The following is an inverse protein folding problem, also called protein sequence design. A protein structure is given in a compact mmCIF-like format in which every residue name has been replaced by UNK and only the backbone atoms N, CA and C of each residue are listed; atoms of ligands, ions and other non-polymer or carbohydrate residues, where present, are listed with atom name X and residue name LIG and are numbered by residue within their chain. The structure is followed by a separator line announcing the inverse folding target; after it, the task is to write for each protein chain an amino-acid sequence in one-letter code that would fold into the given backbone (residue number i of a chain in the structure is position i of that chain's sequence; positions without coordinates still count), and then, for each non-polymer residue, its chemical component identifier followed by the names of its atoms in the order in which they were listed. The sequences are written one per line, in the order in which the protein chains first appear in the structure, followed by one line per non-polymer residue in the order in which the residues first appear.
data_IF_048814060309
#
_entry.id   IF_048814060309
#
_cell.length_a   1.000
_cell.length_b   1.000
_cell.length_c   1.000
_cell.angle_alpha   90.00
_cell.angle_beta   90.00
_cell.angle_gamma   90.00
#
_symmetry.space_group_name_H-M   'P 1'
#
loop_
_entity.id
_entity.type
_entity.pdbx_description
1 polymer ?
#
# COMPACT_ATOMS: atom_id res chain seq x y z
N UNK A 1 9.63 -14.25 -7.98
CA UNK A 1 8.44 -15.89 -7.66
C UNK A 1 7.67 -14.77 -6.60
N UNK A 2 6.62 -14.66 -6.95
CA UNK A 2 5.48 -13.75 -5.52
C UNK A 2 5.60 -14.93 -4.55
N UNK A 3 5.48 -14.36 -3.17
CA UNK A 3 4.97 -15.01 -2.08
C UNK A 3 3.79 -15.43 -1.94
N UNK A 4 3.19 -16.12 -1.15
CA UNK A 4 2.46 -17.06 -0.76
C UNK A 4 2.05 -16.69 0.76
N UNK A 5 0.98 -16.54 1.58
CA UNK A 5 1.15 -16.09 2.64
C UNK A 5 1.57 -16.74 3.92
N UNK A 6 2.05 -18.11 3.35
CA UNK A 6 2.98 -18.60 4.05
C UNK A 6 4.45 -18.59 3.93
N UNK A 7 4.55 -18.31 2.71
CA UNK A 7 6.41 -17.32 2.24
C UNK A 7 6.48 -15.89 3.32
N UNK A 8 5.19 -15.47 3.30
CA UNK A 8 4.76 -13.70 3.26
C UNK A 8 5.12 -14.03 5.21
N UNK A 9 4.77 -14.53 6.04
CA UNK A 9 4.52 -15.34 7.05
C UNK A 9 6.71 -15.49 7.62
N UNK A 10 6.76 -16.31 6.83
CA UNK A 10 8.16 -16.95 7.00
C UNK A 10 8.97 -15.91 6.76
N UNK A 11 8.96 -14.86 5.42
CA UNK A 11 9.97 -13.83 5.53
C UNK A 11 9.90 -12.32 6.95
N UNK A 12 8.30 -12.36 7.28
CA UNK A 12 8.19 -11.73 8.19
C UNK A 12 9.05 -12.67 9.52
N UNK A 13 9.23 -13.61 9.81
CA UNK A 13 9.42 -13.97 11.02
C UNK A 13 11.63 -14.10 10.51
N UNK A 14 11.96 -13.98 9.36
CA UNK A 14 13.26 -13.95 9.10
C UNK A 14 13.68 -12.39 9.25
N UNK A 15 12.51 -11.50 9.40
CA UNK A 15 13.01 -9.82 9.32
C UNK A 15 13.54 -9.22 7.86
N UNK A 16 13.35 -10.30 6.52
CA UNK A 16 12.96 -9.97 5.88
C UNK A 16 11.53 -8.87 4.84
N UNK A 17 10.74 -8.99 5.64
CA UNK A 17 9.61 -7.73 5.78
C UNK A 17 9.26 -7.32 6.80
N UNK A 18 8.82 -6.68 7.03
CA UNK A 18 7.76 -5.76 8.13
C UNK A 18 6.32 -5.08 7.92
N UNK A 19 5.31 -5.43 8.75
CA UNK A 19 4.39 -4.57 8.12
C UNK A 19 3.54 -4.65 9.81
N UNK A 20 3.40 -2.91 10.02
CA UNK A 20 3.48 -2.67 11.46
C UNK A 20 2.01 -1.62 11.54
N UNK A 21 1.00 -1.43 11.75
CA UNK A 21 0.44 -2.92 12.58
C UNK A 21 0.11 -4.30 11.58
N UNK A 22 0.51 -5.45 12.13
CA UNK A 22 0.53 -6.68 11.06
C UNK A 22 -1.54 -7.26 11.75
N UNK A 23 -2.03 -7.75 11.30
CA UNK A 23 -3.09 -8.25 10.92
C UNK A 23 -3.13 -9.43 10.21
N UNK A 24 -3.46 -11.08 10.72
CA UNK A 24 -3.41 -11.99 9.87
C UNK A 24 -4.43 -12.04 9.05
N UNK A 25 -5.57 -11.37 9.49
CA UNK A 25 -6.93 -11.44 8.74
C UNK A 25 -6.62 -10.87 7.48
N UNK A 26 -5.83 -9.97 7.06
CA UNK A 26 -5.26 -8.90 5.96
C UNK A 26 -4.43 -9.99 4.83
N UNK A 27 -3.86 -11.08 5.21
CA UNK A 27 -3.02 -11.94 4.80
C UNK A 27 -4.16 -12.53 3.10
N UNK A 28 -3.60 -12.57 2.23
CA UNK A 28 -4.21 -13.16 1.52
C UNK A 28 -3.64 -14.24 0.48
N UNK A 29 -4.31 -14.73 -0.50
CA UNK A 29 -3.01 -16.35 -0.76
C UNK A 29 -1.86 -16.04 -1.86
N UNK A 30 -1.54 -14.58 -2.11
CA UNK A 30 -0.20 -14.13 -2.82
C UNK A 30 -0.42 -12.55 -2.54
N UNK A 31 -0.31 -12.11 -1.14
CA UNK A 31 -0.04 -10.78 -0.93
C UNK A 31 -0.41 -10.35 0.80
N UNK A 32 -0.57 -9.05 1.19
CA UNK A 32 -1.31 -8.56 2.17
C UNK A 32 -1.97 -7.29 1.72
N UNK A 33 -3.75 -7.37 2.35
CA UNK A 33 -4.31 -6.43 2.02
C UNK A 33 -4.00 -5.04 3.06
N UNK A 34 -3.51 -4.17 2.58
CA UNK A 34 -3.02 -2.73 3.41
C UNK A 34 -3.87 -1.95 3.32
N UNK A 35 -4.35 -1.05 4.58
CA UNK A 35 -5.64 -0.12 4.84
C UNK A 35 -5.69 1.27 4.63
N UNK A 36 -6.53 1.80 4.58
CA UNK A 36 -6.12 3.24 4.80
C UNK A 36 -6.05 3.90 6.62
N UNK A 37 -4.62 5.00 6.25
CA UNK A 37 -4.20 5.47 7.28
C UNK A 37 -5.15 6.78 7.42
N UNK A 38 -4.44 7.76 6.52
CA UNK A 38 -5.17 8.94 6.13
C UNK A 38 -5.41 9.13 5.08
N UNK A 39 -6.54 10.26 4.54
CA UNK A 39 -7.12 10.39 2.90
C UNK A 39 -6.71 11.97 2.85
N UNK A 40 -6.13 11.87 1.95
CA UNK A 40 -6.27 14.01 1.62
C UNK A 40 -7.13 14.43 0.23
N UNK A 41 -7.95 14.89 0.19
CA UNK A 41 -8.62 15.12 -0.18
C UNK A 41 -9.01 16.60 -0.26
N UNK A 42 -9.04 17.69 -1.59
CA UNK A 42 -9.61 18.99 -1.25
C UNK A 42 -8.85 20.01 -0.21
N UNK A 43 -7.33 19.52 -0.52
CA UNK A 43 -6.49 20.37 0.60
C UNK A 43 -6.33 19.67 2.01
N UNK A 44 -7.19 18.75 2.19
CA UNK A 44 -7.37 18.33 3.85
C UNK A 44 -6.78 16.83 4.04
N UNK A 45 -6.21 16.97 5.25
CA UNK A 45 -6.40 15.50 5.71
C UNK A 45 -6.90 15.07 6.47
N UNK A 46 -8.09 14.73 6.20
CA UNK A 46 -9.28 13.39 6.77
C UNK A 46 -9.47 11.94 7.29
N UNK A 47 -10.23 11.67 8.31
CA UNK A 47 -10.33 9.73 8.59
C UNK A 47 -11.14 9.34 7.66
N UNK A 48 -12.01 10.01 7.08
CA UNK A 48 -13.26 9.70 6.72
C UNK A 48 -13.67 10.59 5.23
N UNK A 49 -13.97 10.00 3.93
CA UNK A 49 -14.48 10.77 3.35
C UNK A 49 -15.46 10.23 2.36
N UNK A 50 -16.49 11.57 1.67
CA UNK A 50 -17.14 10.49 0.72
C UNK A 50 -16.76 11.25 -0.90
N UNK A 51 -16.03 10.01 -1.26
CA UNK A 51 -15.58 10.92 -2.86
C UNK A 51 -16.74 10.95 -4.16
N UNK A 52 -16.65 11.96 -4.63
CA UNK A 52 -17.88 12.21 -5.62
C UNK A 52 -17.22 11.64 -7.12
N UNK A 53 -17.81 11.61 -8.16
CA UNK A 53 -17.06 11.40 -9.33
C UNK A 53 -16.39 12.49 -10.13
N UNK A 54 -15.57 12.31 -10.80
CA UNK A 54 -14.34 12.41 -11.06
C UNK A 54 -13.35 13.88 -10.38
N UNK A 55 -13.52 13.47 -8.72
CA UNK A 55 -12.83 13.43 -7.70
C UNK A 55 -11.37 12.99 -7.62
N UNK A 56 -10.32 13.40 -7.62
CA UNK A 56 -8.91 12.82 -7.55
C UNK A 56 -8.97 12.86 -5.42
N UNK A 57 -8.49 11.92 -5.25
CA UNK A 57 -7.51 12.06 -3.78
C UNK A 57 -6.26 11.04 -3.74
N UNK A 58 -6.19 11.17 -2.35
CA UNK A 58 -4.93 10.14 -1.89
C UNK A 58 -4.56 9.85 -0.31
N UNK A 59 -4.19 8.29 -0.43
CA UNK A 59 -4.50 8.05 0.80
C UNK A 59 -3.27 7.85 1.27
N UNK A 60 -2.60 7.56 2.47
CA UNK A 60 -1.35 6.92 3.60
C UNK A 60 -2.38 5.69 3.22
N UNK A 61 -1.06 4.51 3.70
CA UNK A 61 -1.69 3.25 4.08
C UNK A 61 -1.19 3.38 5.87
N UNK A 62 -2.07 2.72 6.45
CA UNK A 62 -2.08 2.69 8.32
C UNK A 62 -0.86 1.90 8.73
N UNK A 63 -0.58 1.01 7.74
CA UNK A 63 0.52 -0.02 8.08
C UNK A 63 2.14 0.74 7.53
N UNK A 64 2.88 0.85 8.50
CA UNK A 64 4.12 1.12 8.21
C UNK A 64 4.77 -0.57 7.69
N UNK A 65 5.60 -0.19 6.24
CA UNK A 65 6.45 -1.39 6.03
C UNK A 65 7.93 -1.24 5.96
N UNK A 66 8.62 -2.53 6.16
CA UNK A 66 10.04 -2.45 5.49
C UNK A 66 10.20 -3.60 4.92
N UNK A 67 10.80 -3.58 3.88
CA UNK A 67 11.23 -4.39 2.89
C UNK A 67 12.99 -4.29 2.99
N UNK A 68 13.68 -5.66 3.15
CA UNK A 68 14.79 -6.05 2.97
C UNK A 68 15.46 -6.48 1.94
N UNK A 69 15.17 -7.72 1.02
CA UNK A 69 15.80 -8.54 0.06
C UNK A 69 14.22 -8.84 -0.71
N UNK A 70 13.34 -8.47 -0.35
CA UNK A 70 12.17 -8.42 -1.25
C UNK A 70 11.57 -6.99 -1.80
N UNK A 71 11.07 -7.24 -3.25
CA UNK A 71 9.93 -5.98 -4.39
C UNK A 71 8.95 -6.43 -3.28
N UNK A 72 8.25 -5.46 -3.78
CA UNK A 72 6.57 -5.57 -3.87
C UNK A 72 5.99 -4.69 -5.42
N UNK A 73 4.67 -5.28 -5.22
CA UNK A 73 4.00 -4.14 -6.25
C UNK A 73 2.34 -4.20 -5.31
N UNK A 74 2.29 -2.80 -5.83
CA UNK A 74 0.64 -2.47 -5.08
C UNK A 74 -0.03 -2.72 -6.23
N UNK A 75 -1.91 -3.05 -5.84
CA UNK A 75 -2.28 -3.60 -6.68
C UNK A 75 -3.83 -2.80 -5.92
N UNK A 76 -4.78 -2.17 -6.35
CA UNK A 76 -5.86 -2.08 -6.05
C UNK A 76 -6.96 -3.19 -5.72
N UNK A 77 -8.05 -3.13 -4.32
CA UNK A 77 -8.97 -4.15 -4.66
C UNK A 77 -9.82 -3.96 -5.60
N UNK A 78 -10.10 -4.99 -5.78
CA UNK A 78 -11.03 -5.46 -6.70
C UNK A 78 -12.75 -4.41 -6.65
N UNK A 79 -13.17 -4.44 -5.07
CA UNK A 79 -14.05 -3.78 -4.87
C UNK A 79 -13.92 -2.31 -4.92
N UNK A 80 -13.02 -1.48 -5.13
CA UNK A 80 -12.73 -0.05 -5.40
C UNK A 80 -12.38 -0.05 -7.26
N UNK A 81 -12.05 -0.73 -7.73
CA UNK A 81 -11.63 -1.48 -9.17
C UNK A 81 -12.98 -1.44 -9.91
N UNK A 82 -13.90 -2.45 -9.22
CA UNK A 82 -15.37 -2.55 -10.22
C UNK A 82 -16.31 -1.16 -9.44
N UNK A 83 -15.96 -0.04 -8.66
CA UNK A 83 -16.88 1.15 -8.52
C UNK A 83 -15.92 2.30 -9.54
N UNK A 84 -15.31 1.50 -10.39
CA UNK A 84 -14.76 3.14 -11.24
C UNK A 84 -13.57 4.26 -10.22
N UNK A 85 -13.00 3.44 -9.66
CA UNK A 85 -11.36 4.12 -8.95
C UNK A 85 -10.60 3.33 -9.89
N UNK A 86 -9.65 4.73 -10.07
CA UNK A 86 -8.23 4.24 -11.01
C UNK A 86 -7.28 4.55 -10.34
N UNK A 87 -6.71 4.00 -10.04
CA UNK A 87 -5.17 4.15 -9.15
C UNK A 87 -3.49 4.06 -10.27
N UNK A 88 -2.75 4.85 -9.77
CA UNK A 88 -1.08 4.74 -10.28
C UNK A 88 -0.50 4.08 -9.42
N UNK A 89 -0.21 2.83 -9.35
CA UNK A 89 0.79 2.42 -8.23
C UNK A 89 2.31 2.08 -9.28
N UNK A 90 2.99 2.72 -7.82
CA UNK A 90 4.47 2.53 -8.26
C UNK A 90 5.27 0.52 -7.87
N UNK A 91 6.20 1.02 -8.23
CA UNK A 91 7.11 -0.16 -7.60
C UNK A 91 8.00 0.02 -6.14
N UNK A 92 7.59 -0.97 -5.40
CA UNK A 92 8.01 -0.38 -4.00
C UNK A 92 9.17 -1.36 -3.86
N UNK A 93 10.18 -0.53 -3.95
CA UNK A 93 11.73 -1.25 -4.12
C UNK A 93 12.50 -1.97 -2.80
N UNK A 94 13.44 -2.95 -2.85
CA UNK A 94 13.96 -3.56 -1.83
C UNK A 94 14.82 -2.24 -0.61
N UNK A 95 14.67 -2.64 0.18
CA UNK A 95 15.41 -1.28 1.24
C UNK A 95 14.49 0.21 1.57
N UNK A 96 13.02 -0.36 0.89
CA UNK A 96 12.03 0.70 1.42
C UNK A 96 11.70 0.33 2.59
N UNK A 97 11.28 1.39 3.32
CA UNK A 97 10.96 1.53 4.69
C UNK A 97 9.80 2.95 4.82
N UNK A 98 8.36 2.62 5.35
CA UNK A 98 7.56 4.07 5.47
C UNK A 98 6.09 3.43 5.12
N UNK A 99 5.35 4.25 5.35
CA UNK A 99 3.67 3.92 4.85
C UNK A 99 3.64 4.66 3.39
N UNK A 100 2.89 4.14 2.62
CA UNK A 100 2.72 4.44 1.41
C UNK A 100 1.60 5.20 0.94
N UNK A 101 2.04 6.27 0.08
CA UNK A 101 1.35 7.16 -1.03
C UNK A 101 0.26 6.90 -1.52
N UNK A 102 -0.89 6.25 -2.03
CA UNK A 102 -1.47 6.15 -2.85
C UNK A 102 -2.65 7.24 -3.68
N UNK A 103 -2.33 7.72 -4.48
CA UNK A 103 -2.91 8.17 -5.78
C UNK A 103 -3.85 7.50 -6.24
N UNK A 104 -5.40 8.27 -6.16
CA UNK A 104 -6.67 7.32 -6.81
C UNK A 104 -7.43 9.12 -7.19
N UNK A 105 -8.04 8.15 -8.27
CA UNK A 105 -8.65 9.37 -9.16
C UNK A 105 -10.42 8.14 -9.11
N UNK A 106 -11.47 8.77 -8.58
CA UNK A 106 -12.52 8.23 -8.68
C UNK A 106 -13.26 8.97 -9.84
N UNK A 107 -14.11 7.77 -11.05
CA UNK A 107 -14.46 8.20 -12.51
C UNK A 107 -15.74 7.74 -12.42
N UNK A 108 -16.34 6.88 -11.47
CA UNK A 108 -17.61 6.62 -11.87
C UNK A 108 -18.56 6.94 -10.90
N UNK A 109 -19.01 6.70 -9.65
CA UNK A 109 -19.72 6.50 -8.42
C UNK A 109 -19.20 7.12 -7.16
N UNK A 110 -20.24 7.82 -6.42
CA UNK A 110 -19.82 8.17 -5.40
C UNK A 110 -19.56 6.92 -4.08
N UNK A 111 -18.41 7.02 -3.86
CA UNK A 111 -18.03 5.90 -2.97
C UNK A 111 -17.53 6.70 -1.42
N UNK A 112 -17.81 6.02 -0.43
CA UNK A 112 -17.05 6.16 1.02
C UNK A 112 -15.63 5.34 1.41
N UNK A 113 -14.56 6.40 2.07
CA UNK A 113 -13.60 5.50 2.47
C UNK A 113 -13.31 6.20 4.07
N UNK A 114 -13.19 5.27 4.55
CA UNK A 114 -12.84 5.46 5.66
C UNK A 114 -11.43 4.85 6.01
N UNK A 115 -10.65 5.68 7.47
CA UNK A 115 -9.75 5.22 8.20
C UNK A 115 -9.81 3.38 8.43
N UNK A 116 -8.41 2.79 8.27
CA UNK A 116 -9.04 1.03 9.21
C UNK A 116 -9.33 0.57 7.82
N UNK A 117 -10.17 0.64 6.69
CA UNK A 117 -10.59 -0.03 5.56
C UNK A 117 -9.57 -0.82 4.09
N UNK A 118 -9.65 -1.91 3.94
CA UNK A 118 -8.71 -2.21 3.28
C UNK A 118 -8.95 -2.15 1.35
N UNK A 119 -8.01 -1.42 1.03
CA UNK A 119 -7.93 -0.51 -0.19
C UNK A 119 -7.07 -0.79 -1.38
N UNK A 120 -5.85 -1.72 -0.77
CA UNK A 120 -5.33 -2.35 -2.09
C UNK A 120 -4.18 -3.68 -1.05
N UNK A 121 -3.99 -4.32 -2.25
CA UNK A 121 -3.24 -5.27 -1.55
C UNK A 121 -1.67 -5.37 -2.31
N UNK A 122 -0.98 -5.70 -1.30
CA UNK A 122 0.67 -5.37 -1.67
C UNK A 122 0.72 -6.79 -1.71
N UNK A 123 1.84 -7.15 -3.04
CA UNK A 123 2.08 -8.68 -3.52
C UNK A 123 3.60 -8.69 -3.41
N UNK A 124 4.22 -9.61 -2.86
CA UNK A 124 5.67 -9.34 -2.44
C UNK A 124 6.51 -10.29 -3.29
N UNK A 125 7.75 -10.01 -3.78
CA UNK A 125 8.24 -10.99 -4.83
C UNK A 125 9.87 -10.55 -4.48
N UNK A 126 10.05 -11.92 -4.32
CA UNK A 126 11.72 -12.35 -4.48
C UNK A 126 12.30 -12.11 -5.17
N UNK A 127 13.10 -11.26 -4.92
CA UNK A 127 14.66 -11.47 -6.09
C UNK A 127 15.36 -12.19 -6.59
N UNK A 128 16.14 -12.73 -7.49
CA UNK A 128 17.03 -13.63 -7.82
C UNK A 128 17.66 -13.66 -7.04
N UNK A 129 18.97 -12.31 -6.89
CA UNK A 129 20.02 -11.51 -5.92
C UNK A 129 19.98 -10.71 -5.38
N UNK A 130 20.65 -10.75 -4.34
CA UNK A 130 20.31 -9.45 -3.74
C UNK A 130 20.72 -7.98 -4.62
N UNK A 131 20.18 -7.23 -4.54
CA UNK A 131 20.90 -5.73 -5.14
C UNK A 131 21.76 -4.89 -4.58
N UNK A 132 23.06 -4.43 -5.54
CA UNK A 132 24.06 -3.61 -5.42
C UNK A 132 23.96 -2.24 -4.33
N UNK A 133 22.41 -2.09 -4.52
CA UNK A 133 21.87 -0.70 -3.60
C UNK A 133 20.44 -0.97 -2.87
N UNK A 134 20.39 -0.68 -2.01
CA UNK A 134 18.78 -0.24 -1.37
C UNK A 134 18.30 0.72 -1.97
N UNK A 135 17.38 0.73 -1.61
CA UNK A 135 16.41 2.10 -1.76
C UNK A 135 16.72 3.24 -1.01
N UNK A 136 17.07 4.59 -0.74
CA UNK A 136 17.42 5.22 -0.30
C UNK A 136 16.70 6.76 -0.75
N UNK A 137 15.72 6.53 -1.01
CA UNK A 137 15.18 7.87 -2.17
C UNK A 137 14.24 8.68 -1.10
N UNK A 138 14.09 9.88 -1.13
CA UNK A 138 12.86 11.02 -0.29
C UNK A 138 11.80 10.15 0.58
N UNK A 139 11.50 9.36 -0.10
CA UNK A 139 10.07 8.83 1.00
C UNK A 139 10.64 7.73 1.81
N UNK A 140 11.52 7.45 1.83
CA UNK A 140 12.10 6.62 2.89
C UNK A 140 11.96 7.08 4.33
N UNK A 141 11.23 6.63 4.92
CA UNK A 141 10.83 6.69 6.57
C UNK A 141 9.73 7.49 6.57
N UNK A 142 8.92 7.89 5.39
CA UNK A 142 7.34 8.47 5.42
C UNK A 142 6.43 7.98 6.19
N UNK A 143 5.54 8.76 6.65
CA UNK A 143 4.40 8.09 7.76
C UNK A 143 2.72 8.83 7.29
N UNK A 144 2.53 9.67 6.59
CA UNK A 144 1.76 10.61 6.14
C UNK A 144 1.56 10.55 4.51
N UNK A 145 0.38 10.99 3.83
CA UNK A 145 0.49 11.78 2.94
C UNK A 145 1.37 12.73 2.22
N UNK A 146 1.89 11.93 1.26
CA UNK A 146 3.45 13.08 0.69
C UNK A 146 3.22 12.72 -0.84
N UNK A 147 2.77 14.46 -1.28
CA UNK A 147 2.56 14.61 -2.83
C UNK A 147 3.69 15.26 -2.93
N UNK A 148 5.17 15.67 -2.33
CA UNK A 148 6.01 16.51 -3.04
C UNK A 148 6.97 15.51 -4.48
#
# INVERSE_FOLDING_TARGET
MILSDRDIREAILKGEISIEPFNPENLTPNGYDLTVGEIFIEGKIVKEAKIKPMQWFAISTKEYIKLKNVTAQLWLRSSYARKGVLSTFGKVDAGFEGCLTISCFNAHQEIEIKEGERICQIVFEKMLSHPSKYYEGKYKGQKTVRLD
#
